data_IF_697611265447
#
_entry.id   IF_697611265447
#
_cell.length_a   1.000
_cell.length_b   1.000
_cell.length_c   1.000
_cell.angle_alpha   90.00
_cell.angle_beta   90.00
_cell.angle_gamma   90.00
#
_symmetry.space_group_name_H-M   'P 1'
#
loop_
_entity.id
_entity.type
_entity.pdbx_description
1 polymer ?
#
# COMPACT_ATOMS: atom_id res chain seq x y z
N UNK A 1 -24.52 1.31 -4.66
CA UNK A 1 -22.89 1.48 -5.18
C UNK A 1 -22.61 2.64 -4.21
N UNK A 2 -21.52 2.42 -3.50
CA UNK A 2 -21.36 3.78 -2.53
C UNK A 2 -19.85 4.04 -2.49
N UNK A 3 -19.25 5.01 -2.45
CA UNK A 3 -17.94 5.77 -2.87
C UNK A 3 -17.15 6.06 -1.76
N UNK A 4 -16.49 4.76 -0.94
CA UNK A 4 -15.29 5.14 -0.01
C UNK A 4 -14.13 6.15 0.18
N UNK A 5 -14.16 7.35 0.11
CA UNK A 5 -12.76 8.53 0.03
C UNK A 5 -11.67 7.96 1.44
N UNK A 6 -10.49 7.83 1.40
CA UNK A 6 -9.54 8.09 1.88
C UNK A 6 -9.34 9.06 2.92
N UNK A 7 -9.34 9.30 3.97
CA UNK A 7 -9.12 10.03 5.20
C UNK A 7 -8.22 10.22 5.44
N UNK A 8 -7.01 11.40 5.16
CA UNK A 8 -6.14 11.36 5.82
C UNK A 8 -6.03 12.65 6.70
N UNK A 9 -4.74 12.36 7.80
CA UNK A 9 -4.14 12.89 8.55
C UNK A 9 -2.90 13.31 8.90
N UNK A 10 -2.32 14.39 8.78
CA UNK A 10 -1.15 14.78 9.32
C UNK A 10 -0.63 14.28 10.78
N UNK A 11 0.06 13.76 10.98
CA UNK A 11 1.06 13.33 12.26
C UNK A 11 2.05 14.20 12.54
N UNK A 12 2.58 14.32 13.51
CA UNK A 12 3.51 15.23 13.77
C UNK A 12 3.97 16.40 12.66
N UNK A 13 3.39 17.22 12.76
CA UNK A 13 4.07 18.39 11.61
C UNK A 13 5.04 19.44 12.23
N UNK A 14 6.29 19.05 12.65
CA UNK A 14 7.24 20.35 13.39
C UNK A 14 7.27 21.37 12.02
N UNK A 15 6.45 21.30 11.07
CA UNK A 15 6.33 22.84 10.00
C UNK A 15 4.96 23.60 10.50
N UNK A 16 4.85 24.58 11.11
CA UNK A 16 3.66 25.34 11.58
C UNK A 16 3.09 25.28 9.76
N UNK A 17 2.15 25.27 9.73
CA UNK A 17 0.80 25.41 8.63
C UNK A 17 0.83 26.94 8.48
N UNK A 18 1.90 27.50 7.29
CA UNK A 18 1.62 29.12 6.78
C UNK A 18 0.49 28.96 5.98
N UNK A 19 -0.58 29.77 6.15
CA UNK A 19 -1.43 29.67 5.76
C UNK A 19 -1.57 29.68 4.01
N UNK A 20 -2.34 28.54 3.68
CA UNK A 20 -2.52 27.66 2.40
C UNK A 20 -2.38 26.49 1.42
N UNK A 21 -1.34 25.72 2.63
CA UNK A 21 -1.65 24.47 1.88
C UNK A 21 -2.39 23.64 2.17
N UNK A 22 -3.65 23.23 1.61
CA UNK A 22 -4.68 22.36 1.86
C UNK A 22 -4.17 20.85 2.19
N UNK A 23 -4.40 20.06 3.17
CA UNK A 23 -3.73 18.63 2.87
C UNK A 23 -3.71 17.86 1.41
N UNK A 24 -4.39 18.38 0.73
CA UNK A 24 -4.82 17.55 -0.25
C UNK A 24 -3.31 18.09 -1.43
N UNK A 25 -3.07 18.94 -1.54
CA UNK A 25 -1.62 19.73 -2.06
C UNK A 25 -0.50 18.93 -1.65
N UNK A 26 -0.37 18.05 -0.79
CA UNK A 26 0.63 17.23 0.28
C UNK A 26 0.47 16.01 0.11
N UNK A 27 -0.40 15.84 0.02
CA UNK A 27 -0.87 13.95 -0.13
C UNK A 27 -0.80 13.59 -1.74
N UNK A 28 0.16 13.26 -2.66
CA UNK A 28 0.33 13.07 -3.88
C UNK A 28 -1.03 12.00 -4.20
N UNK A 29 -1.77 12.24 -5.45
CA UNK A 29 -2.68 11.82 -5.75
C UNK A 29 -2.55 10.68 -6.70
N UNK A 30 -1.14 9.81 -6.88
CA UNK A 30 -0.53 8.97 -7.40
C UNK A 30 -0.46 7.77 -6.61
N UNK A 31 -1.15 6.44 -6.96
CA UNK A 31 -1.55 5.48 -5.73
C UNK A 31 0.21 4.51 -5.59
N UNK A 32 1.11 4.71 -6.55
CA UNK A 32 2.28 4.37 -6.26
C UNK A 32 2.75 5.14 -5.60
N UNK A 33 2.70 6.28 -5.01
CA UNK A 33 3.22 6.99 -3.63
C UNK A 33 2.37 7.31 -2.74
N UNK A 34 1.30 6.22 -2.33
CA UNK A 34 0.64 6.13 -1.41
C UNK A 34 0.33 4.42 -0.73
N UNK A 35 1.01 3.77 -1.32
CA UNK A 35 1.24 2.50 -0.75
C UNK A 35 0.77 1.58 -1.69
N UNK A 36 0.02 2.07 -2.86
CA UNK A 36 -1.01 1.41 -3.52
C UNK A 36 -2.15 1.13 -2.74
N UNK A 37 -2.78 2.34 -2.53
CA UNK A 37 -4.07 2.30 -1.54
C UNK A 37 -4.68 3.09 -2.41
N UNK A 38 -6.06 3.38 -3.55
CA UNK A 38 -6.66 4.43 -4.11
C UNK A 38 -6.75 5.68 -3.26
N UNK A 39 -7.69 6.87 -3.50
CA UNK A 39 -7.87 7.86 -3.39
C UNK A 39 -9.13 7.53 -2.82
N UNK A 40 -9.68 6.98 -3.18
CA UNK A 40 -11.33 6.17 -3.12
C UNK A 40 -11.69 4.86 -4.13
N UNK A 41 -12.83 3.76 -3.49
CA UNK A 41 -12.73 2.92 -3.77
C UNK A 41 -14.38 2.87 -3.97
N UNK A 42 -15.14 2.42 -5.20
CA UNK A 42 -16.03 2.05 -5.41
C UNK A 42 -17.00 0.47 -4.68
N UNK A 43 -17.84 0.46 -4.08
CA UNK A 43 -17.62 -0.76 -3.35
C UNK A 43 -19.58 -1.05 -3.53
N UNK A 44 -20.43 -2.22 -3.55
CA UNK A 44 -21.38 -2.23 -3.52
C UNK A 44 -21.72 -3.89 -3.22
N UNK A 45 -22.65 -4.08 -2.54
CA UNK A 45 -23.09 -5.69 -1.90
C UNK A 45 -23.20 -6.49 -3.44
N UNK A 46 -22.44 -7.75 -3.55
CA UNK A 46 -22.23 -8.50 -4.31
C UNK A 46 -21.07 -8.33 -5.41
N UNK A 47 -20.08 -7.19 -4.66
CA UNK A 47 -19.14 -6.30 -5.19
C UNK A 47 -18.22 -7.29 -5.49
N UNK A 48 -17.40 -7.78 -6.45
CA UNK A 48 -15.84 -8.75 -6.01
C UNK A 48 -14.57 -8.07 -5.32
N UNK A 49 -14.48 -8.73 -4.55
CA UNK A 49 -13.24 -8.13 -3.71
C UNK A 49 -12.10 -8.74 -3.56
N UNK A 50 -11.06 -8.34 -3.56
CA UNK A 50 -9.61 -9.08 -3.51
C UNK A 50 -8.49 -8.63 -2.30
N UNK A 51 -8.31 -9.18 -1.46
CA UNK A 51 -7.49 -9.06 -0.11
C UNK A 51 -5.89 -8.43 -1.21
N UNK A 52 -5.50 -6.78 -0.24
CA UNK A 52 -4.34 -6.43 -0.83
C UNK A 52 -3.74 -7.07 0.36
N UNK A 53 -3.70 -7.30 1.16
CA UNK A 53 -2.95 -7.51 2.69
C UNK A 53 -3.28 -8.80 3.24
N UNK A 54 -2.50 -9.26 4.17
CA UNK A 54 -2.54 -11.02 4.93
C UNK A 54 -3.91 -9.82 5.83
N UNK A 55 -5.05 -10.48 6.64
CA UNK A 55 -5.60 -10.36 7.51
C UNK A 55 -5.36 -11.70 8.77
N UNK A 56 -5.64 -12.53 8.43
CA UNK A 56 -5.26 -13.85 9.12
C UNK A 56 -4.83 -15.01 7.80
N UNK A 57 -3.48 -15.67 8.01
CA UNK A 57 -3.06 -16.70 7.45
C UNK A 57 -3.53 -18.10 7.84
N UNK A 58 -3.61 -18.24 9.11
CA UNK A 58 -4.24 -20.12 9.40
C UNK A 58 -5.77 -19.99 9.00
N UNK A 59 -6.67 -18.80 8.83
CA UNK A 59 -8.33 -19.19 8.28
C UNK A 59 -7.65 -18.85 6.22
N UNK A 60 -6.95 -19.02 5.78
CA UNK A 60 -6.51 -18.31 4.37
C UNK A 60 -6.77 -17.07 3.56
N UNK A 61 -7.25 -16.10 4.88
CA UNK A 61 -6.98 -14.77 4.27
C UNK A 61 -5.82 -13.75 4.19
N UNK A 62 -5.49 -14.25 2.87
CA UNK A 62 -3.94 -13.76 2.91
C UNK A 62 -4.12 -12.79 1.34
N UNK A 63 -3.57 -11.94 0.56
CA UNK A 63 -3.09 -11.13 -0.24
C UNK A 63 -3.71 -11.88 -1.37
N UNK A 64 -4.70 -11.47 -1.78
CA UNK A 64 -4.87 -11.96 -3.54
C UNK A 64 -6.23 -12.81 -3.15
N UNK A 65 -6.38 -12.89 -1.62
CA UNK A 65 -7.94 -13.74 -1.62
C UNK A 65 -9.30 -13.01 -1.97
N UNK A 66 -10.07 -13.52 -2.65
CA UNK A 66 -11.03 -13.15 -3.65
C UNK A 66 -12.26 -13.42 -2.88
N UNK A 67 -13.72 -12.60 -2.62
CA UNK A 67 -14.95 -12.74 -1.98
C UNK A 67 -15.47 -11.63 -2.58
N UNK A 68 -16.79 -12.20 -2.28
CA UNK A 68 -17.93 -11.36 -2.82
C UNK A 68 -18.41 -10.72 -1.33
N UNK A 69 -18.61 -9.22 -1.54
CA UNK A 69 -19.30 -8.21 -0.59
C UNK A 69 -21.21 -8.80 -0.10
N UNK A 70 -20.73 -9.33 0.73
CA UNK A 70 -22.75 -9.99 1.20
C UNK A 70 -23.37 -8.91 1.84
N UNK A 71 -22.60 -8.05 2.89
CA UNK A 71 -22.92 -6.98 3.90
C UNK A 71 -22.12 -5.65 4.13
N UNK A 72 -23.03 -4.80 4.04
CA UNK A 72 -22.14 -3.06 4.45
C UNK A 72 -22.93 -2.41 5.39
N UNK A 73 -22.19 -2.29 6.56
CA UNK A 73 -22.52 -1.94 7.60
C UNK A 73 -21.99 -0.37 8.07
N UNK A 74 -23.58 0.29 8.31
CA UNK A 74 -22.93 1.92 8.36
C UNK A 74 -22.69 2.50 9.33
N UNK A 75 -22.32 3.38 9.91
CA UNK A 75 -22.24 3.59 11.77
C UNK A 75 -23.43 4.37 11.83
N UNK A 76 -24.28 4.10 12.99
CA UNK A 76 -25.05 4.69 13.96
C UNK A 76 -26.60 4.45 13.47
N UNK A 77 -26.58 2.79 12.60
CA UNK A 77 -27.71 2.06 12.42
C UNK A 77 -28.17 3.14 11.43
N UNK A 78 -27.15 3.97 10.20
CA UNK A 78 -27.66 3.88 9.18
C UNK A 78 -27.89 2.69 8.32
N UNK A 79 -29.13 3.15 7.27
CA UNK A 79 -29.42 2.36 6.17
C UNK A 79 -28.32 2.17 4.99
N UNK A 80 -28.11 3.21 5.00
CA UNK A 80 -27.15 4.24 3.60
C UNK A 80 -25.50 4.80 4.17
N UNK A 81 -25.23 5.28 3.08
CA UNK A 81 -24.11 6.25 3.09
C UNK A 81 -24.91 7.49 3.43
N UNK A 82 -24.85 8.48 4.53
CA UNK A 82 -25.34 9.60 4.48
C UNK A 82 -24.55 10.62 4.20
N UNK A 83 -23.28 10.81 3.68
CA UNK A 83 -22.83 11.83 3.28
C UNK A 83 -21.28 11.12 2.90
N UNK A 84 -20.68 11.88 1.89
CA UNK A 84 -19.62 11.01 0.78
C UNK A 84 -18.17 11.05 2.09
N UNK A 85 -18.43 11.42 3.12
CA UNK A 85 -17.39 11.21 3.91
C UNK A 85 -17.70 9.96 4.93
N UNK A 86 -18.50 9.54 4.71
CA UNK A 86 -18.97 7.95 5.91
C UNK A 86 -18.06 6.96 5.85
N UNK A 87 -17.61 6.12 6.31
CA UNK A 87 -16.89 5.25 6.27
C UNK A 87 -17.75 4.12 7.23
N UNK A 88 -18.03 2.77 6.62
CA UNK A 88 -18.60 1.94 6.53
C UNK A 88 -17.89 1.49 8.25
N UNK A 89 -18.81 1.04 9.08
CA UNK A 89 -18.14 0.22 10.63
C UNK A 89 -17.94 -0.64 9.94
N UNK A 90 -18.41 -1.74 9.31
CA UNK A 90 -17.59 -2.94 8.73
C UNK A 90 -18.27 -3.30 7.12
N UNK A 91 -17.58 -4.38 6.71
CA UNK A 91 -17.88 -4.60 5.04
C UNK A 91 -17.98 -6.39 5.95
N UNK A 92 -19.31 -7.34 5.03
CA UNK A 92 -19.10 -8.56 5.73
C UNK A 92 -18.93 -9.33 3.47
N UNK A 93 -17.61 -10.25 3.86
CA UNK A 93 -17.15 -10.79 2.45
C UNK A 93 -16.96 -12.55 2.06
N UNK A 94 -17.88 -12.32 1.62
CA UNK A 94 -17.60 -14.40 1.53
C UNK A 94 -16.89 -14.39 0.57
N UNK A 95 -15.59 -15.15 0.99
CA UNK A 95 -14.43 -15.99 0.91
C UNK A 95 -14.79 -17.17 0.23
N UNK A 96 -15.90 -17.88 0.68
CA UNK A 96 -16.23 -19.37 -0.34
C UNK A 96 -16.12 -20.34 0.62
N UNK A 97 -14.75 -20.54 1.03
CA UNK A 97 -13.58 -21.61 1.76
C UNK A 97 -13.81 -21.19 3.12
N UNK A 98 -14.03 -20.44 3.85
CA UNK A 98 -13.78 -20.02 5.00
C UNK A 98 -15.35 -19.59 5.87
N UNK A 99 -16.42 -19.43 4.43
CA UNK A 99 -17.75 -18.61 4.81
C UNK A 99 -17.42 -16.57 5.24
N UNK A 100 -18.44 -16.19 5.98
CA UNK A 100 -18.20 -14.62 5.73
C UNK A 100 -17.59 -14.10 6.54
N UNK A 101 -16.93 -13.45 6.47
CA UNK A 101 -15.96 -13.16 7.14
C UNK A 101 -15.94 -11.17 7.77
N UNK A 102 -16.21 -10.98 8.36
CA UNK A 102 -16.32 -9.45 8.94
C UNK A 102 -14.61 -8.46 8.94
N UNK A 103 -14.88 -7.88 8.10
CA UNK A 103 -13.86 -7.02 7.61
C UNK A 103 -13.72 -5.01 8.55
N UNK A 104 -13.09 -4.76 9.01
CA UNK A 104 -12.88 -3.63 9.52
C UNK A 104 -12.19 -1.92 9.09
N UNK A 105 -12.63 -0.99 8.96
CA UNK A 105 -11.51 -0.06 8.33
C UNK A 105 -10.30 -0.01 9.24
N UNK A 106 -9.28 0.15 8.34
CA UNK A 106 -7.66 -0.07 8.91
C UNK A 106 -7.09 1.06 8.58
N UNK A 107 -6.76 2.20 9.89
CA UNK A 107 -5.85 2.98 9.51
C UNK A 107 -4.68 2.89 9.52
N UNK A 108 -3.67 3.17 8.10
CA UNK A 108 -2.79 2.97 8.22
C UNK A 108 -1.47 4.33 8.16
N UNK A 109 -0.66 4.54 8.92
CA UNK A 109 0.34 5.54 9.08
C UNK A 109 1.45 5.46 8.13
N UNK A 110 1.91 6.14 6.89
CA UNK A 110 2.71 6.30 6.10
C UNK A 110 3.39 8.25 6.54
N UNK A 111 4.87 7.86 6.28
CA UNK A 111 5.50 9.25 6.62
C UNK A 111 5.51 9.87 5.40
N UNK A 112 4.53 11.10 5.44
CA UNK A 112 4.26 11.79 4.63
C UNK A 112 5.70 12.43 4.22
N UNK A 113 6.00 12.34 2.77
CA UNK A 113 7.15 12.78 2.34
C UNK A 113 8.47 11.81 2.89
N UNK A 114 8.26 11.28 2.02
CA UNK A 114 10.14 10.40 1.79
C UNK A 114 10.68 11.38 0.70
N UNK A 115 10.81 12.43 1.38
CA UNK A 115 12.72 12.68 0.97
C UNK A 115 13.44 11.74 1.13
N UNK A 116 13.99 11.12 0.10
CA UNK A 116 15.04 10.18 0.19
C UNK A 116 15.98 10.20 0.34
N UNK A 117 16.19 10.68 1.72
CA UNK A 117 17.58 11.38 1.50
C UNK A 117 18.62 10.01 1.65
N UNK A 118 19.92 9.92 1.75
CA UNK A 118 21.15 9.20 0.94
C UNK A 118 21.07 8.23 2.98
N UNK A 119 20.12 8.14 3.72
CA UNK A 119 20.08 7.46 5.00
C UNK A 119 19.42 6.42 5.10
N UNK A 120 18.40 6.20 4.43
CA UNK A 120 17.38 4.96 5.10
C UNK A 120 17.18 3.80 3.52
N UNK A 121 18.29 3.84 2.80
CA UNK A 121 18.62 1.99 1.88
C UNK A 121 18.85 1.20 2.89
N UNK A 122 18.57 0.12 3.58
CA UNK A 122 18.95 -0.88 3.27
C UNK A 122 19.35 -1.69 2.09
N UNK A 123 20.54 -2.20 2.07
CA UNK A 123 21.47 -2.85 0.94
C UNK A 123 20.39 -3.74 0.25
N UNK A 124 20.71 -3.76 -1.30
CA UNK A 124 19.66 -4.18 -2.46
C UNK A 124 18.11 -3.79 -2.27
N UNK A 125 17.80 -2.95 -1.89
CA UNK A 125 16.18 -2.17 -1.32
C UNK A 125 16.48 -1.28 -3.00
N UNK A 126 17.65 -0.94 -3.50
CA UNK A 126 17.18 0.38 -4.56
C UNK A 126 17.25 -0.53 -5.58
N UNK A 127 18.05 -2.06 -5.70
CA UNK A 127 17.77 -2.99 -6.85
C UNK A 127 16.99 -3.53 -7.10
N UNK A 128 15.51 -3.92 -5.34
CA UNK A 128 14.34 -4.39 -5.93
C UNK A 128 13.43 -3.43 -6.65
N UNK A 129 13.64 -1.89 -6.34
CA UNK A 129 12.82 -0.81 -6.45
C UNK A 129 12.89 -0.25 -8.04
N UNK A 130 14.22 -0.57 -9.12
CA UNK A 130 14.71 -0.34 -9.90
C UNK A 130 13.74 -1.27 -10.80
N UNK A 131 14.04 -2.97 -10.52
CA UNK A 131 13.76 -3.42 -11.08
C UNK A 131 12.28 -4.04 -11.54
N UNK A 132 11.20 -3.37 -10.66
CA UNK A 132 9.92 -3.25 -10.23
C UNK A 132 9.67 -1.94 -12.16
N UNK A 133 10.23 -1.01 -12.58
CA UNK A 133 9.77 -0.81 -13.12
C UNK A 133 10.19 -1.16 -14.57
N UNK A 134 9.71 -1.38 -15.25
CA UNK A 134 9.40 -2.26 -17.20
C UNK A 134 9.69 -1.18 -18.01
N UNK A 135 9.77 0.34 -18.01
CA UNK A 135 10.93 0.96 -19.13
C UNK A 135 11.29 2.04 -18.46
N UNK A 136 12.64 2.84 -19.01
CA UNK A 136 12.99 4.05 -18.12
C UNK A 136 12.46 5.16 -18.52
N UNK A 137 11.35 5.31 -19.23
CA UNK A 137 10.43 6.80 -19.49
C UNK A 137 9.96 7.30 -18.15
N UNK A 138 9.25 6.17 -17.40
CA UNK A 138 8.31 6.16 -16.59
C UNK A 138 9.59 6.54 -14.87
N UNK A 139 10.67 6.29 -15.16
CA UNK A 139 11.83 6.58 -13.82
C UNK A 139 12.05 7.53 -13.77
N UNK A 140 11.81 8.62 -12.31
CA UNK A 140 12.48 10.03 -12.37
C UNK A 140 13.35 9.51 -11.28
N UNK A 141 14.89 9.57 -10.86
CA UNK A 141 15.59 9.46 -9.95
C UNK A 141 16.15 10.79 -9.31
N UNK A 142 15.59 11.33 -8.42
CA UNK A 142 15.94 12.90 -7.40
C UNK A 142 17.77 13.05 -7.27
N UNK A 143 17.44 11.99 -6.27
CA UNK A 143 18.97 11.61 -5.92
C UNK A 143 19.78 10.05 -5.70
N UNK A 144 20.72 9.99 -6.49
CA UNK A 144 21.27 8.58 -7.10
C UNK A 144 22.80 8.62 -6.26
N UNK A 145 22.88 8.21 -5.18
CA UNK A 145 23.78 7.39 -4.40
C UNK A 145 24.36 6.18 -5.08
N UNK A 146 25.62 6.74 -6.09
CA UNK A 146 26.34 4.68 -6.76
C UNK A 146 27.03 4.18 -6.12
N UNK A 147 27.23 4.90 -4.79
CA UNK A 147 28.09 3.57 -3.84
C UNK A 147 26.87 2.75 -3.15
N UNK A 148 26.10 2.88 -3.08
CA UNK A 148 25.00 1.68 -2.41
C UNK A 148 24.40 1.13 -3.78
N UNK A 149 24.65 1.42 -4.78
CA UNK A 149 24.52 0.36 -5.69
C UNK A 149 25.26 -0.50 -6.47
N UNK A 150 26.05 0.29 -6.81
CA UNK A 150 27.85 -0.16 -7.37
C UNK A 150 29.08 -0.51 -6.33
N UNK A 151 28.45 -1.14 -5.26
CA UNK A 151 29.67 -1.20 -4.13
C UNK A 151 30.24 -2.85 -4.70
N UNK A 152 31.72 -2.33 -5.10
CA UNK A 152 33.17 -4.07 -4.93
C UNK A 152 32.24 -4.77 -3.98
N UNK A 153 31.45 -4.46 -3.00
CA UNK A 153 30.90 -5.95 -1.96
C UNK A 153 29.92 -6.03 -1.86
N UNK A 154 29.30 -7.45 -2.31
CA UNK A 154 28.43 -7.84 -2.52
C UNK A 154 27.03 -7.56 -1.28
N UNK A 155 25.69 -6.91 -1.56
CA UNK A 155 25.11 -7.13 -0.13
C UNK A 155 25.06 -7.91 0.78
N UNK A 156 24.63 -9.22 -0.07
CA UNK A 156 24.72 -10.18 1.04
C UNK A 156 25.97 -11.45 -0.18
N UNK A 157 26.42 -11.91 1.12
CA UNK A 157 27.32 -12.88 0.57
C UNK A 157 27.09 -14.15 0.26
N UNK A 158 26.07 -14.95 1.11
CA UNK A 158 25.87 -15.72 1.33
C UNK A 158 25.17 -15.82 -0.08
N UNK A 159 24.30 -15.36 -0.68
CA UNK A 159 23.01 -15.14 -2.03
C UNK A 159 24.46 -14.72 -3.22
N UNK A 160 25.23 -14.41 -3.07
CA UNK A 160 26.41 -14.56 -4.22
C UNK A 160 26.66 -15.94 -4.56
N UNK A 161 27.21 -16.23 -2.98
CA UNK A 161 28.09 -17.77 -3.47
C UNK A 161 27.02 -18.81 -3.72
N UNK A 162 25.96 -18.64 -3.35
CA UNK A 162 24.87 -19.56 -4.02
C UNK A 162 24.84 -18.86 -5.41
N UNK A 163 24.22 -18.25 -5.58
CA UNK A 163 24.35 -17.93 -7.27
C UNK A 163 25.36 -17.88 -8.11
N UNK A 164 26.93 -17.98 -7.65
CA UNK A 164 27.49 -19.05 -8.06
C UNK A 164 28.16 -20.19 -8.18
N UNK A 165 27.44 -21.09 -7.20
CA UNK A 165 26.96 -22.35 -6.93
C UNK A 165 26.31 -22.54 -8.15
N UNK A 166 25.09 -22.05 -8.30
CA UNK A 166 24.10 -22.42 -9.76
C UNK A 166 24.23 -21.87 -10.65
N UNK A 167 25.89 -20.92 -11.32
CA UNK A 167 25.79 -20.91 -12.76
C UNK A 167 26.84 -22.11 -12.88
N UNK A 168 27.68 -22.51 -11.89
CA UNK A 168 28.40 -23.61 -12.27
C UNK A 168 28.05 -25.17 -12.25
N UNK A 169 26.80 -25.16 -12.26
CA UNK A 169 25.80 -26.56 -12.72
C UNK A 169 24.65 -26.63 -13.47
N UNK A 170 25.59 -25.44 -14.89
CA UNK A 170 25.20 -25.18 -16.15
C UNK A 170 26.32 -25.96 -17.23
#
# INVERSE_FOLDING_TARGET
>A
MWKIKAQDKLVDSTRKLGNDNSIDSIIPKDNDKTGGLPKEIEIFVVAKVMLRTNLNVSQGLVNGAIGNITEINWPNFARDQLYDECIPKSIRVDFGKDGIHKIEPISIQFPAMRSYGPKLFAKGQAYVTLSRVKSLQGLRIEQLDCSKLMGRTPCNIDALEEMERMRELR
#
